data_IF_412546656068
#
_entry.id   IF_412546656068
#
_cell.length_a   1.000
_cell.length_b   1.000
_cell.length_c   1.000
_cell.angle_alpha   90.00
_cell.angle_beta   90.00
_cell.angle_gamma   90.00
#
_symmetry.space_group_name_H-M   'P 1'
#
loop_
_entity.id
_entity.type
_entity.pdbx_description
1 polymer ?
#
# COMPACT_ATOMS: atom_id res chain seq x y z
N UNK A 1 -1.20 -1.70 -18.24
CA UNK A 1 -0.87 -0.39 -17.62
C UNK A 1 1.02 -0.51 -16.94
N UNK A 2 1.36 0.93 -16.97
CA UNK A 2 2.76 0.15 -16.07
C UNK A 2 2.99 0.03 -15.23
N UNK A 3 2.04 -0.24 -14.13
CA UNK A 3 2.33 -1.34 -12.72
C UNK A 3 2.20 -2.98 -13.03
N UNK A 4 1.27 -2.90 -13.73
CA UNK A 4 1.53 -4.46 -14.25
C UNK A 4 2.94 -5.01 -15.28
N UNK A 5 3.32 -3.67 -16.05
CA UNK A 5 4.23 -4.05 -16.75
C UNK A 5 5.87 -4.53 -15.74
N UNK A 6 5.95 -3.56 -14.08
CA UNK A 6 6.72 -3.67 -13.62
C UNK A 6 6.68 -5.22 -12.90
N UNK A 7 5.59 -5.71 -12.22
CA UNK A 7 5.28 -7.03 -11.72
C UNK A 7 5.58 -8.15 -12.38
N UNK A 8 5.40 -8.30 -14.10
CA UNK A 8 6.02 -9.35 -14.46
C UNK A 8 7.33 -9.90 -14.69
N UNK A 9 8.01 -9.28 -14.48
CA UNK A 9 9.83 -9.21 -14.25
C UNK A 9 10.12 -10.22 -13.23
N UNK A 10 9.61 -9.64 -12.19
CA UNK A 10 9.56 -9.88 -10.45
C UNK A 10 8.98 -11.39 -10.39
N UNK A 11 8.02 -11.84 -11.14
CA UNK A 11 7.16 -13.13 -10.83
C UNK A 11 7.92 -14.03 -11.68
N UNK A 12 8.48 -13.61 -12.87
CA UNK A 12 9.23 -14.25 -14.25
C UNK A 12 10.75 -14.95 -13.46
N UNK A 13 11.06 -13.90 -12.60
CA UNK A 13 12.58 -14.20 -11.44
C UNK A 13 11.80 -14.87 -10.53
N UNK A 14 10.74 -15.44 -10.43
CA UNK A 14 10.36 -16.29 -9.11
C UNK A 14 9.94 -15.92 -8.07
N UNK A 15 9.70 -14.41 -7.69
CA UNK A 15 9.15 -13.72 -6.34
C UNK A 15 7.99 -14.53 -5.93
N UNK A 16 8.14 -14.58 -4.66
CA UNK A 16 7.32 -15.60 -3.62
C UNK A 16 6.44 -14.28 -3.05
N UNK A 17 6.89 -13.44 -2.92
CA UNK A 17 6.44 -11.93 -2.26
C UNK A 17 7.02 -10.72 -3.22
N UNK A 18 5.30 -9.79 -3.30
CA UNK A 18 5.72 -8.80 -3.50
C UNK A 18 5.21 -7.50 -2.50
N UNK A 19 5.89 -6.56 -2.49
CA UNK A 19 5.51 -5.28 -1.89
C UNK A 19 5.44 -4.17 -2.52
N UNK A 20 3.97 -4.05 -2.53
CA UNK A 20 3.64 -2.52 -3.74
C UNK A 20 3.98 -0.94 -2.94
N UNK A 21 4.26 -0.39 -3.76
CA UNK A 21 4.68 1.26 -2.80
C UNK A 21 2.94 1.67 -2.39
N UNK A 22 1.80 1.11 -3.24
CA UNK A 22 0.64 1.28 -3.28
C UNK A 22 -0.41 0.06 -3.82
N UNK A 23 -1.61 0.16 -3.04
CA UNK A 23 -2.83 0.14 -3.47
C UNK A 23 -2.72 -0.04 -5.27
N UNK A 24 -2.88 0.72 -5.90
CA UNK A 24 -3.15 1.09 -7.43
C UNK A 24 -1.94 -0.15 -7.98
N UNK A 25 -0.57 -0.07 -7.50
CA UNK A 25 0.59 -1.04 -8.02
C UNK A 25 0.23 -2.52 -7.52
N UNK A 26 -0.24 -2.70 -6.30
CA UNK A 26 -0.73 -3.61 -6.37
C UNK A 26 -1.64 -4.71 -6.86
N UNK A 27 -2.72 -3.47 -7.58
CA UNK A 27 -3.52 -4.19 -8.69
C UNK A 27 -2.70 -4.37 -9.83
N UNK A 28 -1.83 -3.58 -9.85
CA UNK A 28 -0.67 -4.02 -11.43
C UNK A 28 -0.33 -5.83 -10.98
N UNK A 29 -0.10 -5.84 -9.75
CA UNK A 29 0.68 -7.08 -9.50
C UNK A 29 -0.69 -8.49 -9.23
N UNK A 30 -1.82 -8.22 -9.08
CA UNK A 30 -3.00 -8.89 -9.08
C UNK A 30 -3.57 -9.25 -10.75
N UNK A 31 -3.08 -8.26 -11.61
CA UNK A 31 -3.39 -8.62 -12.72
C UNK A 31 -2.35 -9.21 -13.94
N UNK A 32 -0.94 -9.00 -13.61
CA UNK A 32 -0.42 -9.79 -14.12
C UNK A 32 -0.32 -11.46 -13.29
N UNK A 33 -0.35 -12.07 -12.42
CA UNK A 33 -0.53 -12.98 -11.66
C UNK A 33 -2.10 -14.08 -12.18
N UNK A 34 -3.01 -13.03 -12.50
CA UNK A 34 -4.18 -13.19 -12.96
C UNK A 34 -4.11 -13.93 -14.38
N UNK A 35 -2.93 -13.29 -15.02
CA UNK A 35 -2.81 -13.68 -16.54
C UNK A 35 -2.04 -15.23 -16.42
N UNK A 36 -0.90 -15.13 -15.06
CA UNK A 36 -0.48 -15.92 -14.88
C UNK A 36 -1.31 -17.45 -14.54
N UNK A 37 -2.87 -17.54 -13.86
CA UNK A 37 -3.29 -18.07 -13.45
C UNK A 37 -2.88 -18.40 -12.13
N UNK A 38 -2.41 -17.66 -11.48
CA UNK A 38 -1.61 -17.64 -10.19
C UNK A 38 -2.81 -16.94 -9.51
N UNK A 39 -2.90 -17.21 -7.94
CA UNK A 39 -3.84 -16.62 -6.76
C UNK A 39 -2.98 -15.93 -6.10
N UNK A 40 -2.85 -14.59 -5.38
CA UNK A 40 -2.45 -13.63 -4.45
C UNK A 40 -2.48 -14.13 -3.20
N UNK A 41 -1.77 -14.45 -2.32
CA UNK A 41 -1.84 -15.08 -0.98
C UNK A 41 -1.57 -16.54 -1.34
N UNK A 42 -1.56 -17.15 -1.99
CA UNK A 42 -1.68 -18.63 -2.13
C UNK A 42 -0.64 -18.81 -2.94
N UNK A 43 -0.35 -18.43 -4.10
CA UNK A 43 1.39 -18.82 -5.06
C UNK A 43 1.88 -17.13 -4.86
N UNK A 44 1.67 -16.10 -4.45
CA UNK A 44 2.75 -15.16 -4.03
C UNK A 44 1.67 -14.05 -3.33
N UNK A 45 2.57 -13.79 -2.41
CA UNK A 45 2.40 -13.22 -1.28
C UNK A 45 1.96 -11.72 -1.77
N UNK A 46 1.11 -10.62 -1.78
CA UNK A 46 1.21 -9.44 -2.31
C UNK A 46 0.58 -8.43 -0.96
N UNK A 47 1.77 -7.26 -0.75
CA UNK A 47 1.47 -6.28 0.35
C UNK A 47 0.96 -4.77 -0.53
N UNK A 48 -0.06 -3.91 -0.11
CA UNK A 48 -0.85 -2.65 -0.83
C UNK A 48 0.64 -2.01 0.70
N UNK A 49 -0.06 -0.42 0.38
CA UNK A 49 0.66 0.37 0.86
C UNK A 49 -1.24 2.08 0.48
N UNK A 50 -1.91 2.16 1.46
CA UNK A 50 -2.93 3.36 1.85
C UNK A 50 -4.32 2.66 1.88
N UNK A 51 -4.36 1.55 2.40
CA UNK A 51 -5.49 1.17 2.39
C UNK A 51 -6.54 1.73 1.92
N UNK A 52 -6.85 2.24 0.67
CA UNK A 52 -7.56 2.60 0.00
C UNK A 52 -9.11 1.53 -0.45
N UNK A 53 -10.29 2.09 -0.54
CA UNK A 53 -11.56 1.37 -1.13
C UNK A 53 -10.76 0.30 -1.55
N UNK A 54 -9.87 0.31 -2.79
CA UNK A 54 -9.65 -0.79 -3.38
C UNK A 54 -9.33 -2.12 -3.20
N UNK A 55 -8.37 -1.86 -1.94
CA UNK A 55 -7.73 -2.95 -1.53
C UNK A 55 -8.61 -3.34 -0.48
N UNK A 56 -9.97 -3.48 0.17
CA UNK A 56 -11.15 -4.41 0.43
C UNK A 56 -11.71 -4.75 -0.90
N UNK A 57 -11.72 -4.02 -1.78
CA UNK A 57 -12.72 -4.61 -3.57
C UNK A 57 -11.98 -5.61 -3.89
N UNK A 58 -10.38 -5.51 -3.85
CA UNK A 58 -9.41 -6.68 -4.89
C UNK A 58 -9.92 -8.58 -4.27
N UNK A 59 -9.64 -9.49 -5.23
CA UNK A 59 -10.29 -10.78 -4.53
C UNK A 59 -9.00 -11.35 -5.11
N UNK A 60 -8.41 -12.07 -4.22
CA UNK A 60 -8.55 -12.04 -2.33
C UNK A 60 -8.28 -10.33 -1.98
N UNK A 61 -8.56 -9.98 -0.89
CA UNK A 61 -8.17 -8.87 -0.45
C UNK A 61 -7.24 -8.70 0.08
N UNK A 62 -6.75 -7.41 -0.62
CA UNK A 62 -5.47 -6.87 -0.28
C UNK A 62 -4.90 -6.57 1.19
N UNK A 63 -4.14 -7.52 1.72
CA UNK A 63 -3.14 -7.07 2.96
C UNK A 63 -2.07 -5.43 2.62
N UNK A 64 -2.33 -4.62 3.67
CA UNK A 64 -1.73 -3.83 3.22
C UNK A 64 -1.50 -2.41 4.34
N UNK A 65 -0.70 -1.22 4.27
CA UNK A 65 0.05 -0.55 5.06
C UNK A 65 -1.29 0.75 5.00
N UNK A 66 -2.31 0.61 5.90
CA UNK A 66 -3.11 1.74 6.52
C UNK A 66 -2.46 2.89 6.46
N UNK A 67 -2.49 3.74 5.93
CA UNK A 67 -2.10 5.54 6.20
C UNK A 67 -3.40 6.22 7.16
N UNK A 68 -2.61 6.66 8.01
CA UNK A 68 -3.87 8.21 8.90
C UNK A 68 -4.04 9.09 7.84
N UNK A 69 -4.50 8.71 6.55
CA UNK A 69 -4.72 10.24 5.66
C UNK A 69 -5.51 11.06 5.91
N UNK A 70 -6.39 11.00 7.09
CA UNK A 70 -6.78 11.76 7.45
C UNK A 70 -6.53 12.67 8.33
N UNK A 71 -6.20 12.40 9.51
CA UNK A 71 -4.81 12.75 10.28
C UNK A 71 -4.08 13.47 9.86
N UNK A 72 -3.40 13.00 8.83
CA UNK A 72 -2.31 13.94 7.82
C UNK A 72 -2.95 15.38 7.13
N UNK A 73 -3.84 14.95 6.90
CA UNK A 73 -4.29 16.25 6.18
C UNK A 73 -4.76 17.24 6.98
N UNK A 74 -5.20 16.98 8.50
CA UNK A 74 -5.42 17.51 9.95
C UNK A 74 -4.08 18.34 10.02
N UNK A 75 -3.32 17.50 9.94
CA UNK A 75 -1.59 18.03 10.34
C UNK A 75 -1.16 18.91 9.34
N UNK A 76 -1.42 18.73 8.13
CA UNK A 76 -0.27 19.31 7.45
C UNK A 76 -1.59 20.90 6.96
N UNK A 77 -3.36 21.36 7.49
CA UNK A 77 -3.35 22.39 7.52
C UNK A 77 -2.86 23.06 8.74
N UNK A 78 -2.89 22.31 9.76
CA UNK A 78 -2.47 22.74 11.09
C UNK A 78 -1.46 23.44 11.20
N UNK A 79 -0.45 22.66 10.30
CA UNK A 79 1.11 23.39 10.08
C UNK A 79 1.30 24.23 8.97
N UNK A 80 0.34 24.38 8.01
CA UNK A 80 0.41 25.72 7.06
C UNK A 80 -0.34 27.09 7.85
N UNK A 81 -0.92 26.36 8.69
CA UNK A 81 -1.54 27.88 9.93
C UNK A 81 -0.75 28.47 10.65
N UNK A 82 -0.13 27.46 11.10
CA UNK A 82 1.17 27.91 12.39
C UNK A 82 2.36 28.70 11.49
N UNK A 83 2.48 28.33 10.60
CA UNK A 83 3.36 29.16 9.61
C UNK A 83 3.56 30.30 9.08
N UNK A 84 1.94 30.48 8.84
CA UNK A 84 1.48 31.87 8.01
C UNK A 84 1.20 32.73 9.64
N UNK A 85 0.71 32.23 10.60
CA UNK A 85 1.01 33.25 11.63
C UNK A 85 2.37 33.94 12.44
N UNK A 86 3.32 32.95 12.14
CA UNK A 86 4.60 33.21 12.25
C UNK A 86 5.49 32.22 11.25
N UNK A 87 5.83 33.14 10.05
CA UNK A 87 6.52 32.93 9.36
C UNK A 87 8.17 32.50 9.66
N UNK A 88 8.62 32.79 10.83
CA UNK A 88 9.88 32.74 11.05
C UNK A 88 10.13 31.42 12.00
N UNK A 89 9.05 30.93 12.37
CA UNK A 89 8.95 29.93 13.41
C UNK A 89 9.57 28.58 12.41
N UNK A 90 10.46 27.93 13.84
CA UNK A 90 11.36 26.61 13.30
C UNK A 90 10.63 25.75 12.67
N UNK A 91 10.89 24.79 11.79
CA UNK A 91 10.19 23.46 10.70
C UNK A 91 10.14 22.78 12.13
N UNK A 92 8.40 22.22 12.11
CA UNK A 92 7.65 21.24 12.85
C UNK A 92 7.45 20.06 11.98
N UNK A 93 7.96 18.76 12.40
CA UNK A 93 8.06 17.77 11.70
C UNK A 93 7.33 17.04 12.79
N UNK A 94 6.05 16.33 12.20
CA UNK A 94 4.96 15.58 12.87
C UNK A 94 5.07 14.14 11.86
N UNK A 95 5.08 13.19 12.80
CA UNK A 95 5.30 11.45 12.18
C UNK A 95 3.37 11.09 13.08
N UNK A 96 2.99 10.34 11.44
CA UNK A 96 1.73 9.69 12.32
C UNK A 96 2.01 8.05 12.04
N UNK A 97 1.74 7.50 13.04
CA UNK A 97 2.11 6.07 13.11
C UNK A 97 0.89 5.35 11.78
N UNK A 98 1.42 4.39 10.63
CA UNK A 98 0.17 3.32 10.12
C UNK A 98 -0.18 2.13 11.40
N UNK A 99 -1.14 1.67 10.65
CA UNK A 99 -1.44 0.14 10.73
C UNK A 99 -1.31 -0.60 9.79
N UNK A 100 -1.08 -1.87 10.28
CA UNK A 100 -0.97 -2.51 9.11
C UNK A 100 -2.68 -3.66 9.05
N UNK A 101 -2.81 -3.55 8.29
CA UNK A 101 -4.39 -4.44 7.51
C UNK A 101 -3.81 -5.61 7.08
N UNK A 102 -4.32 -6.36 7.54
CA UNK A 102 -4.02 -8.44 7.05
C UNK A 102 -4.91 -8.66 6.32
N UNK A 103 -5.14 -8.99 5.19
CA UNK A 103 -6.24 -9.42 4.23
C UNK A 103 -5.56 -10.80 4.10
N UNK A 104 -6.42 -11.40 2.84
CA UNK A 104 -6.44 -12.87 2.12
C UNK A 104 -4.82 -12.78 1.07
N UNK A 105 -4.50 -11.77 0.75
CA UNK A 105 -3.26 -11.29 -0.33
C UNK A 105 -1.74 -12.20 0.37
N UNK A 106 -2.09 -12.16 1.51
CA UNK A 106 -0.68 -13.08 2.20
C UNK A 106 -1.45 -14.02 2.84
N UNK A 107 -0.09 -14.91 3.01
CA UNK A 107 0.04 -16.52 3.96
C UNK A 107 -0.49 -15.99 5.07
N UNK A 108 -1.65 -16.74 5.68
CA UNK A 108 -1.93 -16.70 7.17
C UNK A 108 -0.14 -16.77 7.67
N UNK A 109 -0.08 -15.78 9.17
CA UNK A 109 1.09 -16.54 9.82
C UNK A 109 0.57 -18.06 10.43
N UNK A 110 2.21 -18.63 9.71
CA UNK A 110 2.27 -20.10 10.23
C UNK A 110 2.83 -19.63 11.74
N UNK A 111 1.83 -20.39 13.11
CA UNK A 111 2.82 -19.99 14.39
C UNK A 111 4.06 -20.93 14.71
#
# INVERSE_FOLDING_TARGET
GSAQAAAGPLLDAGATAVIAASDMLALGCYHALRERKAVPGEDVAVVGFDDSPTAALLSPGLSTVAQPLEAVGRECVRLLLARMADPDAPPERVLLEPTLVVRESTPALAG
#
